data_IF_609253373148
#
_entry.id   IF_609253373148
#
_cell.length_a   1.000
_cell.length_b   1.000
_cell.length_c   1.000
_cell.angle_alpha   90.00
_cell.angle_beta   90.00
_cell.angle_gamma   90.00
#
_symmetry.space_group_name_H-M   'P 1'
#
loop_
_entity.id
_entity.type
_entity.pdbx_description
1 polymer ?
#
# COMPACT_ATOMS: atom_id res chain seq x y z
N UNK A 1 2.24 -19.61 -8.90
CA UNK A 1 3.64 -20.52 -8.71
C UNK A 1 3.94 -19.60 -7.10
N UNK A 2 4.70 -20.54 -6.14
CA UNK A 2 4.88 -20.14 -5.06
C UNK A 2 5.93 -18.37 -5.25
N UNK A 3 6.53 -18.36 -6.43
CA UNK A 3 7.34 -17.06 -6.33
C UNK A 3 6.16 -15.42 -6.51
N UNK A 4 5.07 -15.64 -6.89
CA UNK A 4 4.02 -15.00 -7.51
C UNK A 4 3.23 -14.38 -6.02
N UNK A 5 2.99 -15.74 -4.55
CA UNK A 5 2.58 -15.57 -3.86
C UNK A 5 3.53 -14.66 -2.53
N UNK A 6 4.66 -15.05 -2.95
CA UNK A 6 5.65 -14.33 -1.89
C UNK A 6 6.01 -12.81 -2.66
N UNK A 7 6.01 -12.60 -3.81
CA UNK A 7 5.45 -11.07 -4.55
C UNK A 7 4.09 -10.08 -4.28
N UNK A 8 3.06 -10.88 -3.89
CA UNK A 8 1.79 -10.52 -3.37
C UNK A 8 2.35 -9.89 -1.96
N UNK A 9 3.09 -11.33 -1.05
CA UNK A 9 3.25 -10.53 0.25
C UNK A 9 3.59 -9.23 0.67
N UNK A 10 5.01 -9.49 -0.24
CA UNK A 10 5.67 -8.56 -0.14
C UNK A 10 5.57 -7.28 -0.45
N UNK A 11 4.19 -6.99 -1.57
CA UNK A 11 3.77 -5.79 -1.96
C UNK A 11 2.63 -5.45 -0.80
N UNK A 12 2.28 -6.14 0.07
CA UNK A 12 1.48 -5.60 1.20
C UNK A 12 2.22 -4.69 2.71
N UNK A 13 3.42 -5.61 2.35
CA UNK A 13 4.54 -4.81 3.04
C UNK A 13 5.39 -3.28 2.92
N UNK A 14 4.72 -3.12 1.72
CA UNK A 14 5.47 -1.87 0.95
C UNK A 14 5.21 -0.90 1.84
N UNK A 15 4.16 -0.31 1.94
CA UNK A 15 3.61 1.08 2.79
C UNK A 15 4.32 0.71 4.31
N UNK A 16 4.26 -0.50 5.14
CA UNK A 16 5.45 -0.28 6.27
C UNK A 16 6.43 0.04 6.47
N UNK A 17 7.39 -0.35 5.71
CA UNK A 17 8.60 -0.36 5.47
C UNK A 17 9.05 1.48 4.69
N UNK A 18 8.19 1.80 4.20
CA UNK A 18 8.12 3.61 4.08
C UNK A 18 7.98 4.30 5.45
N UNK A 19 7.03 3.79 5.88
CA UNK A 19 6.80 4.43 7.12
C UNK A 19 7.64 3.98 8.25
N UNK A 20 8.50 3.38 8.65
CA UNK A 20 9.35 2.69 9.33
C UNK A 20 10.42 3.40 9.37
N UNK A 21 11.06 3.48 7.57
CA UNK A 21 12.28 4.22 7.82
C UNK A 21 11.75 5.89 7.37
N UNK A 22 11.08 6.71 6.94
CA UNK A 22 10.63 7.67 7.22
C UNK A 22 10.96 8.23 8.73
N UNK A 23 10.45 6.92 9.65
CA UNK A 23 10.14 7.46 11.20
C UNK A 23 11.63 7.57 11.43
N UNK A 24 12.28 6.43 10.99
CA UNK A 24 13.94 6.09 11.41
C UNK A 24 14.98 7.68 11.14
N UNK A 25 14.41 7.62 9.88
CA UNK A 25 15.24 9.23 8.86
C UNK A 25 15.09 10.42 9.86
N UNK A 26 13.67 10.92 10.73
CA UNK A 26 13.30 11.68 11.08
C UNK A 26 14.31 11.71 12.63
N UNK A 27 14.16 10.59 13.16
CA UNK A 27 15.51 10.60 14.34
C UNK A 27 16.54 10.97 14.01
N UNK A 28 17.04 9.98 12.89
CA UNK A 28 18.20 10.30 12.60
C UNK A 28 18.71 11.62 12.07
N UNK A 29 17.95 12.63 11.48
CA UNK A 29 18.31 13.78 11.13
C UNK A 29 18.30 14.67 12.53
N UNK A 30 18.25 14.40 14.24
CA UNK A 30 18.50 14.33 14.69
C UNK A 30 19.43 14.31 16.07
N UNK A 31 19.75 13.17 15.38
CA UNK A 31 21.18 12.05 16.16
C UNK A 31 22.01 11.61 15.51
N UNK A 32 21.90 12.17 14.15
CA UNK A 32 22.95 11.29 13.45
C UNK A 32 23.96 12.14 12.65
N UNK A 33 25.94 12.59 13.29
CA UNK A 33 26.70 13.31 12.63
C UNK A 33 26.86 12.76 11.00
N UNK A 34 26.26 12.08 10.83
CA UNK A 34 26.37 11.53 8.96
C UNK A 34 25.96 12.74 8.41
N UNK A 35 26.83 13.34 7.70
CA UNK A 35 26.73 13.71 6.26
C UNK A 35 25.86 13.67 5.16
N UNK A 36 24.47 13.70 5.62
CA UNK A 36 23.28 12.63 4.83
C UNK A 36 22.21 13.68 5.11
N UNK A 37 21.52 13.65 4.20
CA UNK A 37 20.18 14.79 4.40
C UNK A 37 18.99 14.18 4.72
N UNK A 38 18.78 13.26 5.94
CA UNK A 38 18.13 12.67 6.47
C UNK A 38 16.52 13.10 6.53
N UNK A 39 16.37 14.25 6.52
CA UNK A 39 15.11 15.25 6.87
C UNK A 39 14.52 15.03 5.27
N UNK A 40 14.90 15.21 3.87
CA UNK A 40 14.74 14.82 3.05
C UNK A 40 14.73 13.79 2.74
N UNK A 41 15.22 12.52 2.94
CA UNK A 41 14.96 11.16 2.64
C UNK A 41 13.95 11.05 3.90
N UNK A 42 13.57 11.48 5.41
CA UNK A 42 12.50 10.96 5.44
C UNK A 42 10.78 11.51 5.35
N UNK A 43 10.96 12.82 4.51
CA UNK A 43 9.91 13.36 3.72
C UNK A 43 9.57 12.31 2.66
N UNK A 44 10.44 11.84 1.72
CA UNK A 44 10.18 10.91 0.86
C UNK A 44 9.90 9.66 0.84
N UNK A 45 10.51 9.41 1.70
CA UNK A 45 9.69 7.77 2.45
C UNK A 45 8.15 8.36 3.57
N UNK A 46 7.96 9.39 3.61
CA UNK A 46 6.63 9.25 4.18
C UNK A 46 5.76 9.26 2.96
N UNK A 47 5.77 10.36 2.18
CA UNK A 47 5.38 10.30 1.15
C UNK A 47 4.78 9.12 0.39
N UNK A 48 6.05 8.24 -0.11
CA UNK A 48 5.83 6.99 -0.87
C UNK A 48 4.73 6.24 -0.18
N UNK A 49 4.59 6.01 1.58
CA UNK A 49 4.16 5.49 2.40
C UNK A 49 2.40 6.05 1.88
N UNK A 50 2.22 6.70 1.79
CA UNK A 50 0.97 7.73 1.88
C UNK A 50 0.68 6.93 -0.02
N UNK A 51 1.44 6.92 -0.75
CA UNK A 51 1.08 6.37 -1.87
C UNK A 51 0.69 5.13 -2.02
N UNK A 52 1.62 4.46 -1.29
CA UNK A 52 1.68 2.84 -2.07
C UNK A 52 0.35 2.07 -0.42
N UNK A 53 0.25 3.18 0.26
CA UNK A 53 -0.96 2.60 0.84
C UNK A 53 -2.31 2.70 0.39
N UNK A 54 -2.44 3.96 -0.58
CA UNK A 54 -3.66 4.01 -1.32
C UNK A 54 -3.60 3.09 -2.09
N UNK A 55 -2.32 2.58 -3.18
CA UNK A 55 -2.78 1.50 -3.97
C UNK A 55 -2.97 0.26 -2.98
N UNK A 56 -2.47 -0.14 -2.17
CA UNK A 56 -2.69 -1.04 -1.41
C UNK A 56 -4.38 -1.42 -1.01
N UNK A 57 -5.45 -0.06 -0.49
CA UNK A 57 -6.33 0.36 -0.67
C UNK A 57 -7.50 -0.47 -1.50
N UNK A 58 -6.72 0.36 -2.80
CA UNK A 58 -7.49 0.36 -4.21
C UNK A 58 -8.05 -1.51 -4.53
N UNK A 59 -6.40 -2.24 -4.35
CA UNK A 59 -6.34 -3.57 -4.51
C UNK A 59 -7.51 -4.08 -3.89
N UNK A 60 -7.76 -3.54 -2.53
CA UNK A 60 -9.00 -4.56 -1.68
C UNK A 60 -9.79 -4.50 -2.11
N UNK A 61 -10.38 -3.18 -2.43
CA UNK A 61 -11.84 -2.74 -3.19
C UNK A 61 -12.12 -3.03 -4.41
N UNK A 62 -11.06 -3.40 -5.47
CA UNK A 62 -11.50 -4.14 -6.40
C UNK A 62 -11.91 -5.69 -6.29
N UNK A 63 -11.46 -6.13 -5.57
CA UNK A 63 -11.08 -7.95 -5.43
C UNK A 63 -12.87 -7.85 -4.37
N UNK A 64 -13.24 -6.84 -3.65
CA UNK A 64 -14.54 -7.04 -3.43
C UNK A 64 -15.46 -6.67 -4.58
N UNK A 65 -15.42 -5.57 -5.13
CA UNK A 65 -16.18 -5.57 -6.67
C UNK A 65 -16.43 -6.85 -7.71
N UNK A 66 -15.82 -7.64 -7.72
CA UNK A 66 -15.99 -9.20 -8.72
C UNK A 66 -16.88 -10.28 -8.41
N UNK A 67 -17.45 -10.06 -7.17
CA UNK A 67 -18.47 -11.16 -6.46
C UNK A 67 -20.01 -10.44 -6.63
N UNK A 68 -20.21 -9.31 -6.61
CA UNK A 68 -21.82 -8.92 -7.02
C UNK A 68 -22.41 -8.87 -8.46
N UNK A 69 -21.66 -9.11 -9.40
CA UNK A 69 -21.85 -9.08 -10.93
C UNK A 69 -22.29 -10.60 -11.30
N UNK A 70 -22.46 -11.52 -10.58
CA UNK A 70 -23.13 -12.83 -10.53
C UNK A 70 -24.63 -13.37 -10.87
N UNK A 71 -25.62 -12.16 -10.23
CA UNK A 71 -26.85 -13.05 -10.14
C UNK A 71 -28.01 -11.74 -11.07
N UNK A 72 -27.58 -11.96 -12.36
CA UNK A 72 -28.66 -11.45 -13.55
C UNK A 72 -30.29 -12.21 -13.06
N UNK A 73 -31.01 -12.00 -12.26
CA UNK A 73 -32.48 -12.39 -11.94
C UNK A 73 -33.03 -11.57 -13.01
N UNK A 74 -33.95 -12.92 -14.06
CA UNK A 74 -34.40 -12.44 -15.42
C UNK A 74 -35.99 -11.71 -14.98
N UNK A 75 -36.10 -10.66 -15.57
CA UNK A 75 -37.54 -10.16 -15.09
C UNK A 75 -38.56 -11.14 -15.44
N UNK A 76 -39.24 -11.84 -14.38
CA UNK A 76 -40.58 -12.24 -14.15
C UNK A 76 -41.77 -11.19 -14.78
N UNK A 77 -41.83 -10.68 -16.18
CA UNK A 77 -42.85 -10.39 -16.50
C UNK A 77 -44.18 -11.42 -16.69
N UNK A 78 -45.17 -11.49 -15.97
CA UNK A 78 -46.23 -12.18 -15.95
C UNK A 78 -47.01 -12.18 -14.57
N UNK A 79 -47.94 -11.55 -14.44
CA UNK A 79 -48.91 -11.36 -14.82
C UNK A 79 -49.91 -10.66 -14.21
#
# INVERSE_FOLDING_TARGET
>A
GAAELLLAKVRDAVPLSHLTWGLWGLIQHRLSDVDFDYRAYAQQRIQQYHATKMQALQEVQDQEGELEDGEHSPPLLCA
#
